data_IF_593093503794
#
_entry.id   IF_593093503794
#
_cell.length_a   1.000
_cell.length_b   1.000
_cell.length_c   1.000
_cell.angle_alpha   90.00
_cell.angle_beta   90.00
_cell.angle_gamma   90.00
#
_symmetry.space_group_name_H-M   'P 1'
#
loop_
_entity.id
_entity.type
_entity.pdbx_description
1 polymer ?
#
# COMPACT_ATOMS: atom_id res chain seq x y z
N UNK A 1 25.70 23.45 -18.18
CA UNK A 1 25.10 22.83 -16.84
C UNK A 1 23.85 22.69 -16.87
N UNK A 2 23.61 21.31 -16.49
CA UNK A 2 22.18 20.56 -16.48
C UNK A 2 21.75 21.71 -14.86
N UNK A 3 20.21 21.90 -15.20
CA UNK A 3 19.34 22.26 -14.22
C UNK A 3 19.37 21.02 -13.19
N UNK A 4 20.03 21.25 -11.99
CA UNK A 4 19.69 20.27 -11.22
C UNK A 4 17.98 20.06 -10.43
N UNK A 5 17.18 19.21 -11.11
CA UNK A 5 15.51 19.27 -10.57
C UNK A 5 15.92 18.65 -9.45
N UNK A 6 15.67 19.93 -8.31
CA UNK A 6 15.63 19.38 -7.21
C UNK A 6 14.06 19.10 -6.85
N UNK A 7 14.14 17.30 -6.34
CA UNK A 7 13.03 16.86 -5.71
C UNK A 7 12.40 17.80 -4.87
N UNK A 8 11.36 18.40 -5.28
CA UNK A 8 10.64 19.56 -4.20
C UNK A 8 9.55 18.28 -3.90
N UNK A 9 9.45 17.79 -2.67
CA UNK A 9 8.73 16.94 -2.31
C UNK A 9 7.21 17.56 -2.13
N UNK A 10 6.42 17.03 -3.02
CA UNK A 10 4.91 17.07 -2.98
C UNK A 10 4.76 15.75 -2.81
N UNK A 11 3.84 15.60 -1.41
CA UNK A 11 3.57 14.28 -0.89
C UNK A 11 4.27 12.99 -1.91
N UNK A 12 5.05 11.80 -0.82
CA UNK A 12 5.17 11.73 0.29
C UNK A 12 5.99 12.71 0.90
N UNK A 13 6.00 12.72 2.38
CA UNK A 13 6.91 13.62 3.25
C UNK A 13 7.52 12.65 3.61
N UNK A 14 9.12 13.48 4.35
CA UNK A 14 10.24 12.77 5.09
C UNK A 14 9.80 11.50 6.38
N UNK A 15 8.99 11.95 6.57
CA UNK A 15 8.09 10.93 7.69
C UNK A 15 6.61 10.55 7.11
N UNK A 16 6.46 9.27 6.72
CA UNK A 16 5.43 8.80 6.29
C UNK A 16 4.42 7.75 6.75
N UNK A 17 3.37 7.00 7.05
CA UNK A 17 2.99 5.92 7.10
C UNK A 17 2.27 4.83 6.27
N UNK A 18 2.03 3.55 6.34
CA UNK A 18 1.72 3.39 5.20
C UNK A 18 0.10 3.36 4.74
N UNK A 19 -0.94 3.42 6.15
CA UNK A 19 -2.58 3.30 5.70
C UNK A 19 -2.99 3.09 6.82
N UNK A 20 -3.34 1.83 7.29
CA UNK A 20 -4.03 1.56 8.21
C UNK A 20 -3.57 1.54 9.73
N UNK A 21 -4.15 2.14 10.30
CA UNK A 21 -3.86 2.14 12.01
C UNK A 21 -4.76 1.47 12.76
N UNK A 22 -4.45 1.36 13.69
CA UNK A 22 -5.53 0.88 15.11
C UNK A 22 -6.76 1.26 15.42
N UNK A 23 -7.27 -0.14 15.32
CA UNK A 23 -9.18 0.51 15.36
C UNK A 23 -9.21 0.91 16.96
N UNK A 24 -9.87 1.49 17.46
CA UNK A 24 -10.39 1.78 18.39
C UNK A 24 -11.36 0.46 19.18
N UNK A 25 -10.86 0.20 20.14
CA UNK A 25 -12.02 -1.09 20.85
C UNK A 25 -13.28 -0.86 20.71
N UNK A 26 -13.88 0.27 20.80
CA UNK A 26 -15.57 0.65 20.57
C UNK A 26 -15.77 0.35 19.07
N UNK A 27 -15.15 0.55 18.23
CA UNK A 27 -15.23 0.62 17.45
C UNK A 27 -15.52 -1.22 16.60
N UNK A 28 -14.66 -1.79 17.07
CA UNK A 28 -14.48 -3.23 17.21
C UNK A 28 -15.65 -3.79 17.95
N UNK A 29 -15.76 -3.24 18.56
CA UNK A 29 -17.42 -3.46 19.45
C UNK A 29 -18.18 -3.37 18.49
N UNK A 30 -18.45 -2.31 17.82
CA UNK A 30 -19.68 -1.94 16.72
C UNK A 30 -19.97 -2.51 16.29
N UNK A 31 -18.91 -3.03 15.12
CA UNK A 31 -18.53 -4.62 13.76
C UNK A 31 -18.90 -5.21 14.20
N UNK A 32 -18.73 -6.04 15.59
CA UNK A 32 -19.58 -7.04 16.38
C UNK A 32 -20.48 -6.86 16.97
N UNK A 33 -21.35 -5.67 16.97
CA UNK A 33 -22.83 -5.59 17.23
C UNK A 33 -23.63 -5.40 15.96
N UNK A 34 -22.80 -4.99 14.87
CA UNK A 34 -23.41 -4.69 13.45
C UNK A 34 -23.39 -6.38 13.00
N UNK A 35 -22.49 -7.11 12.50
CA UNK A 35 -23.07 -8.29 12.31
C UNK A 35 -23.57 -8.94 12.79
N UNK A 36 -23.66 -9.06 14.37
CA UNK A 36 -24.56 -9.67 15.15
C UNK A 36 -26.10 -9.29 14.42
N UNK A 37 -26.67 -8.17 13.86
CA UNK A 37 -27.62 -7.63 13.87
C UNK A 37 -28.22 -6.96 15.05
N UNK A 38 -27.00 -6.23 15.82
CA UNK A 38 -27.81 -5.59 17.07
C UNK A 38 -27.83 -4.16 16.85
N UNK A 39 -27.10 -3.41 16.03
CA UNK A 39 -27.03 -1.99 15.53
C UNK A 39 -27.07 -1.91 14.01
N UNK A 40 -27.64 -0.88 13.49
CA UNK A 40 -28.00 -0.25 12.59
C UNK A 40 -26.26 0.23 11.94
N UNK A 41 -26.70 0.80 10.56
CA UNK A 41 -25.30 0.75 9.82
C UNK A 41 -25.10 2.14 9.91
N UNK A 42 -26.62 3.04 10.37
CA UNK A 42 -26.14 4.37 10.92
C UNK A 42 -25.88 4.30 11.80
N UNK A 43 -25.65 3.13 13.07
CA UNK A 43 -25.16 3.42 14.28
C UNK A 43 -23.57 3.40 14.21
N UNK A 44 -23.63 1.73 13.19
CA UNK A 44 -22.00 1.77 12.78
C UNK A 44 -21.07 2.96 12.51
N UNK A 45 -22.11 3.21 11.65
CA UNK A 45 -21.33 4.80 10.92
C UNK A 45 -21.01 5.96 11.49
N UNK A 46 -21.55 6.42 12.61
CA UNK A 46 -21.37 7.24 13.82
C UNK A 46 -20.42 6.52 14.84
N UNK A 47 -20.03 5.73 14.49
CA UNK A 47 -18.63 5.07 15.39
C UNK A 47 -17.54 5.02 14.82
N UNK A 48 -17.65 4.50 13.32
CA UNK A 48 -16.78 4.55 12.48
C UNK A 48 -15.92 6.65 12.24
N UNK A 49 -17.10 7.37 12.09
CA UNK A 49 -17.05 8.47 12.06
C UNK A 49 -15.93 9.25 12.76
N UNK A 50 -16.49 8.98 14.31
CA UNK A 50 -15.31 9.12 15.76
C UNK A 50 -14.10 8.75 15.71
N UNK A 51 -14.06 7.24 15.40
CA UNK A 51 -12.79 6.68 15.42
C UNK A 51 -12.20 7.52 13.98
N UNK A 52 -11.86 7.34 13.11
CA UNK A 52 -11.27 8.34 11.80
C UNK A 52 -11.18 9.93 12.48
N UNK A 53 -12.13 10.48 13.02
CA UNK A 53 -11.67 11.76 13.71
C UNK A 53 -10.27 11.65 15.01
N UNK A 54 -10.24 10.68 15.49
CA UNK A 54 -9.55 10.76 16.70
C UNK A 54 -8.30 10.02 15.80
N UNK A 55 -8.17 8.86 15.24
CA UNK A 55 -6.92 8.93 14.04
C UNK A 55 -6.66 10.02 13.57
N UNK A 56 -7.13 10.80 12.86
CA UNK A 56 -6.89 12.32 11.86
C UNK A 56 -6.06 13.10 13.43
N UNK A 57 -6.58 13.15 14.32
CA UNK A 57 -6.17 14.25 15.78
C UNK A 57 -4.74 13.30 16.30
N UNK A 58 -4.25 12.16 16.18
CA UNK A 58 -3.66 11.18 16.94
C UNK A 58 -2.43 11.64 15.75
N UNK A 59 -2.76 11.48 14.42
CA UNK A 59 -1.53 11.91 13.77
C UNK A 59 -0.90 13.26 13.77
N UNK A 60 -2.12 14.28 13.70
CA UNK A 60 -1.75 15.67 13.32
C UNK A 60 -1.10 15.77 15.03
N UNK A 61 -0.94 15.06 15.93
CA UNK A 61 -0.53 15.24 17.55
C UNK A 61 0.78 15.16 17.79
N UNK A 62 1.11 13.88 16.52
CA UNK A 62 2.40 13.52 16.65
C UNK A 62 3.29 14.05 15.59
N UNK A 63 3.00 15.40 14.73
CA UNK A 63 3.50 15.75 13.62
C UNK A 63 3.80 15.19 12.20
N UNK A 64 2.73 14.25 11.97
CA UNK A 64 2.51 13.91 10.78
C UNK A 64 1.88 14.57 10.01
N UNK A 65 2.79 14.70 8.37
CA UNK A 65 1.76 15.71 7.67
C UNK A 65 0.66 15.01 6.93
N UNK A 66 1.25 13.61 6.23
CA UNK A 66 0.36 12.98 5.81
C UNK A 66 -0.66 12.09 6.48
N UNK A 67 -1.80 12.76 6.14
CA UNK A 67 -2.98 12.04 7.01
C UNK A 67 -4.34 11.06 6.36
N UNK A 68 -4.74 9.86 7.30
CA UNK A 68 -5.26 9.03 6.13
C UNK A 68 -5.98 8.56 7.79
N UNK A 69 -7.70 8.19 6.86
CA UNK A 69 -8.83 7.59 7.63
C UNK A 69 -8.28 6.42 7.84
N UNK A 70 -6.88 5.88 8.15
CA UNK A 70 -6.57 4.47 9.22
C UNK A 70 -7.30 3.32 8.70
N UNK A 71 -7.80 3.93 7.11
CA UNK A 71 -8.62 2.20 6.70
C UNK A 71 -10.21 2.10 7.36
N UNK A 72 -10.09 2.57 8.72
CA UNK A 72 -11.15 2.37 9.71
C UNK A 72 -12.35 1.90 9.38
N UNK A 73 -12.98 2.32 8.17
CA UNK A 73 -14.06 1.62 7.69
C UNK A 73 -14.21 0.44 6.86
N UNK A 74 -13.18 -0.14 6.94
CA UNK A 74 -12.50 -1.58 6.08
C UNK A 74 -12.31 -2.65 7.14
N UNK A 75 -12.39 -3.74 7.01
CA UNK A 75 -12.18 -5.05 7.85
C UNK A 75 -11.12 -5.11 7.41
N UNK A 76 -10.32 -5.39 6.37
CA UNK A 76 -9.43 -5.94 5.42
C UNK A 76 -8.92 -4.77 4.46
N UNK A 77 -7.87 -4.50 3.87
CA UNK A 77 -7.32 -3.47 2.90
C UNK A 77 -7.90 -3.66 2.10
N UNK A 78 -8.45 -4.99 1.58
CA UNK A 78 -8.91 -4.95 -0.21
C UNK A 78 -10.37 -4.74 -0.41
N UNK A 79 -11.06 -4.03 0.82
CA UNK A 79 -12.34 -4.34 0.90
C UNK A 79 -12.87 -2.96 0.44
N UNK A 80 -14.31 -3.29 -0.68
CA UNK A 80 -14.35 -1.38 -1.06
C UNK A 80 -14.60 -1.62 -2.53
N UNK A 81 -13.59 -1.95 -2.89
CA UNK A 81 -13.35 -1.95 -4.66
C UNK A 81 -14.34 -3.01 -5.42
N UNK A 82 -14.20 -4.41 -5.40
CA UNK A 82 -14.22 -5.49 -6.01
C UNK A 82 -15.52 -6.34 -5.90
N UNK A 83 -15.85 -5.75 -4.81
CA UNK A 83 -17.40 -6.21 -4.62
C UNK A 83 -18.41 -5.12 -4.17
N UNK A 84 -18.22 -3.75 -5.12
CA UNK A 84 -18.97 -2.87 -5.28
C UNK A 84 -19.20 -2.74 -7.29
N UNK A 85 -18.26 -3.36 -7.79
CA UNK A 85 -18.29 -3.21 -9.22
C UNK A 85 -19.26 -4.41 -9.48
N UNK A 86 -20.24 -3.76 -10.46
CA UNK A 86 -20.76 -4.60 -11.71
C UNK A 86 -19.83 -5.46 -12.48
N UNK A 87 -20.04 -6.46 -12.58
CA UNK A 87 -19.82 -8.04 -13.22
C UNK A 87 -18.90 -8.83 -12.24
N UNK A 88 -18.46 -8.48 -10.99
CA UNK A 88 -17.37 -8.89 -10.20
C UNK A 88 -18.90 -9.20 -9.01
N UNK A 89 -19.01 -10.76 -8.87
CA UNK A 89 -19.74 -11.49 -8.15
C UNK A 89 -18.60 -11.93 -6.66
N UNK A 90 -19.18 -11.98 -6.19
CA UNK A 90 -18.34 -12.53 -4.36
C UNK A 90 -19.01 -13.76 -4.15
N UNK A 91 -18.34 -14.75 -4.46
CA UNK A 91 -18.37 -16.04 -3.99
C UNK A 91 -17.81 -16.43 -2.59
N UNK A 92 -19.04 -16.38 -1.32
CA UNK A 92 -18.70 -16.99 -0.43
C UNK A 92 -18.34 -18.09 -0.03
N UNK A 93 -17.91 -18.88 -0.92
CA UNK A 93 -17.87 -20.64 -0.37
C UNK A 93 -16.99 -21.19 -1.60
N UNK A 94 -16.10 -20.61 -1.92
CA UNK A 94 -15.63 -21.21 -2.75
C UNK A 94 -14.21 -22.23 -2.66
N UNK A 95 -14.19 -23.33 -3.36
CA UNK A 95 -13.40 -24.44 -2.31
C UNK A 95 -11.62 -23.97 -2.77
N UNK A 96 -11.00 -23.94 -1.68
CA UNK A 96 -9.57 -23.80 -1.75
C UNK A 96 -8.75 -23.91 -2.68
N UNK A 97 -9.31 -25.61 -3.49
CA UNK A 97 -8.89 -25.99 -4.46
C UNK A 97 -8.63 -24.98 -6.27
N UNK A 98 -9.68 -23.59 -6.13
CA UNK A 98 -9.60 -22.97 -6.90
C UNK A 98 -8.66 -21.82 -6.65
N UNK A 99 -8.24 -22.16 -5.73
CA UNK A 99 -6.85 -20.54 -5.22
C UNK A 99 -5.67 -21.36 -5.62
N UNK A 100 -4.56 -20.92 -5.62
CA UNK A 100 -3.11 -21.00 -6.12
C UNK A 100 -2.06 -21.54 -4.97
N UNK A 101 -1.92 -22.29 -4.73
CA UNK A 101 -1.30 -23.04 -3.42
C UNK A 101 -0.22 -22.77 -3.24
N UNK A 102 0.73 -22.34 -4.43
CA UNK A 102 1.90 -21.56 -4.73
C UNK A 102 1.94 -20.48 -3.89
N UNK A 103 0.59 -19.55 -3.56
CA UNK A 103 0.74 -18.66 -3.53
C UNK A 103 0.77 -17.97 -1.70
N UNK A 104 1.71 -17.59 -0.89
CA UNK A 104 2.17 -17.74 0.51
C UNK A 104 1.21 -17.52 1.20
N UNK A 105 0.16 -16.51 1.75
CA UNK A 105 -0.87 -16.40 2.35
C UNK A 105 -2.26 -17.39 1.86
N UNK A 106 -2.36 -17.88 0.88
CA UNK A 106 -2.84 -19.13 0.53
C UNK A 106 -2.25 -20.50 1.06
N UNK A 107 -1.14 -20.96 0.76
CA UNK A 107 -0.54 -22.11 1.52
C UNK A 107 -0.77 -21.73 2.88
N UNK A 108 -0.69 -20.80 3.34
CA UNK A 108 -0.87 -20.79 5.24
C UNK A 108 -2.42 -21.22 5.07
N UNK A 109 -3.57 -20.70 4.66
CA UNK A 109 -4.89 -21.15 4.17
C UNK A 109 -4.50 -23.13 4.21
N UNK A 110 -4.16 -23.37 3.19
CA UNK A 110 -4.18 -25.50 2.89
C UNK A 110 -3.57 -25.76 4.06
N UNK A 111 -2.70 -25.36 4.55
CA UNK A 111 -1.91 -25.67 5.86
C UNK A 111 -2.48 -25.65 7.16
N UNK A 112 -3.28 -24.70 7.27
CA UNK A 112 -4.68 -24.57 8.40
C UNK A 112 -5.89 -25.28 8.23
N UNK A 113 -5.86 -26.32 6.95
CA UNK A 113 -6.83 -27.03 6.90
C UNK A 113 -8.21 -26.41 6.33
N UNK A 114 -8.47 -24.91 5.55
CA UNK A 114 -9.00 -24.33 5.10
C UNK A 114 -9.95 -25.29 3.90
N UNK A 115 -11.58 -25.27 3.84
CA UNK A 115 -11.71 -26.22 2.96
C UNK A 115 -12.61 -24.99 1.85
N UNK A 116 -13.28 -24.06 2.26
CA UNK A 116 -13.74 -22.89 1.54
C UNK A 116 -13.42 -21.81 1.55
N UNK A 117 -13.14 -20.66 0.94
CA UNK A 117 -13.18 -19.11 1.48
C UNK A 117 -13.56 -18.78 0.41
N UNK A 118 -14.15 -17.26 1.31
CA UNK A 118 -14.67 -16.28 0.27
C UNK A 118 -13.57 -15.73 -0.72
N UNK A 119 -14.25 -15.29 -1.89
CA UNK A 119 -13.57 -14.60 -3.29
C UNK A 119 -14.50 -14.31 -4.49
N UNK A 120 -14.03 -13.16 -5.25
CA UNK A 120 -14.70 -12.65 -5.99
C UNK A 120 -14.23 -13.30 -7.50
N UNK A 121 -15.57 -13.56 -8.44
CA UNK A 121 -14.93 -13.99 -10.02
C UNK A 121 -15.49 -12.78 -10.22
N UNK A 122 -15.15 -12.84 -11.55
CA UNK A 122 -15.44 -11.84 -12.63
C UNK A 122 -16.52 -12.33 -13.38
N UNK A 123 -17.85 -12.36 -13.62
CA UNK A 123 -19.06 -13.23 -14.46
C UNK A 123 -19.51 -12.03 -15.47
N UNK A 124 -19.18 -10.77 -15.27
CA UNK A 124 -19.46 -10.18 -16.53
C UNK A 124 -18.54 -8.35 -16.58
N UNK A 125 -18.68 -7.75 -18.00
CA UNK A 125 -18.47 -6.74 -18.07
C UNK A 125 -18.34 -5.55 -16.89
N UNK A 126 -17.32 -5.20 -16.56
CA UNK A 126 -16.34 -4.92 -15.63
C UNK A 126 -17.06 -2.99 -15.64
N UNK A 127 -18.03 -2.92 -14.36
CA UNK A 127 -18.30 -1.26 -15.19
C UNK A 127 -18.56 -0.52 -13.04
N UNK A 128 -18.23 0.66 -13.29
CA UNK A 128 -18.37 1.00 -11.84
C UNK A 128 -19.70 1.62 -11.73
N UNK A 129 -20.83 1.62 -11.20
CA UNK A 129 -21.80 2.09 -11.02
C UNK A 129 -22.15 3.25 -9.83
N UNK A 130 -20.96 3.09 -8.89
CA UNK A 130 -21.11 3.91 -7.68
C UNK A 130 -19.57 4.24 -7.49
N UNK A 131 -19.10 4.90 -6.43
CA UNK A 131 -17.42 5.58 -6.23
C UNK A 131 -17.02 4.13 -5.19
N UNK A 132 -15.92 4.04 -4.97
CA UNK A 132 -15.60 2.66 -3.72
C UNK A 132 -15.23 4.23 -2.59
N UNK A 133 -14.41 4.62 -2.82
CA UNK A 133 -13.83 5.41 -1.79
C UNK A 133 -14.32 6.76 -1.93
N UNK A 134 -14.51 6.99 -2.96
CA UNK A 134 -15.09 8.98 -2.50
C UNK A 134 -15.46 9.45 -1.56
N UNK A 135 -16.78 8.56 -0.83
CA UNK A 135 -17.41 9.06 0.11
C UNK A 135 -16.59 9.14 1.02
N UNK A 136 -15.57 8.42 1.35
CA UNK A 136 -14.72 8.39 2.57
C UNK A 136 -13.76 9.43 2.78
N UNK A 137 -13.29 9.72 1.17
CA UNK A 137 -12.08 10.64 1.28
C UNK A 137 -13.00 12.30 1.44
N UNK A 138 -14.22 11.80 0.79
CA UNK A 138 -15.48 13.59 0.93
C UNK A 138 -15.13 13.90 2.89
N UNK A 139 -15.68 12.66 3.58
CA UNK A 139 -15.78 12.63 4.75
C UNK A 139 -14.16 13.41 6.10
N UNK A 140 -13.23 12.67 5.10
CA UNK A 140 -11.84 12.71 5.73
C UNK A 140 -11.07 14.46 5.75
N UNK A 141 -12.19 14.58 4.45
CA UNK A 141 -11.35 16.20 4.16
C UNK A 141 -12.70 17.19 5.05
N UNK A 142 -13.37 16.84 5.27
CA UNK A 142 -13.64 17.96 6.75
C UNK A 142 -13.37 17.91 7.43
N UNK A 143 -12.41 17.37 8.13
CA UNK A 143 -11.27 16.72 9.66
C UNK A 143 -10.13 17.83 9.34
N UNK A 144 -10.03 18.34 8.08
CA UNK A 144 -8.60 19.11 7.84
C UNK A 144 -8.67 20.49 7.26
N UNK A 145 -7.78 21.31 7.49
CA UNK A 145 -8.13 22.54 6.56
C UNK A 145 -8.09 22.48 4.62
N UNK A 146 -8.63 23.36 4.10
CA UNK A 146 -8.60 23.50 3.03
C UNK A 146 -7.43 23.03 2.36
N UNK A 147 -6.54 23.82 3.39
CA UNK A 147 -4.88 23.94 2.60
C UNK A 147 -4.31 22.24 2.90
N UNK A 148 -5.37 21.75 3.74
CA UNK A 148 -3.97 20.17 3.79
C UNK A 148 -4.94 19.33 3.46
N UNK A 149 -6.20 19.64 2.64
CA UNK A 149 -6.61 18.78 1.81
C UNK A 149 -5.55 17.56 0.94
N UNK A 150 -4.30 18.16 0.15
CA UNK A 150 -3.46 18.06 -0.65
C UNK A 150 -2.63 17.24 0.18
N UNK A 151 -2.85 16.98 1.55
CA UNK A 151 -1.90 15.71 1.96
C UNK A 151 -3.03 14.62 2.87
N UNK A 152 -4.45 15.02 2.54
CA UNK A 152 -4.90 13.53 2.50
C UNK A 152 -4.31 12.05 1.83
N UNK A 153 -3.87 11.08 2.26
CA UNK A 153 -3.80 10.10 0.85
C UNK A 153 -4.80 9.08 1.29
N UNK A 154 -5.40 8.62 0.22
CA UNK A 154 -6.19 7.38 -0.13
C UNK A 154 -5.17 5.85 -0.22
N UNK A 155 -5.56 4.66 0.44
CA UNK A 155 -5.08 3.58 0.00
C UNK A 155 -5.92 2.78 -0.80
N UNK A 156 -5.51 1.92 -1.60
CA UNK A 156 -6.36 1.12 -2.46
C UNK A 156 -5.83 0.59 -3.17
N UNK A 157 -6.38 -1.15 -2.83
CA UNK A 157 -6.34 -2.25 -3.36
C UNK A 157 -5.78 -2.60 -4.48
N UNK A 158 -4.32 -2.83 -5.18
CA UNK A 158 -3.89 -3.86 -6.17
C UNK A 158 -4.94 -4.28 -7.19
N UNK A 159 -5.37 -3.43 -8.75
CA UNK A 159 -6.04 -4.49 -9.59
C UNK A 159 -6.03 -6.15 -9.94
N UNK A 160 -4.87 -6.58 -9.28
CA UNK A 160 -4.06 -7.92 -9.59
C UNK A 160 -4.37 -8.95 -8.43
N UNK A 161 -4.93 -8.04 -7.80
CA UNK A 161 -5.58 -8.96 -6.19
C UNK A 161 -6.12 -10.70 -6.43
N UNK A 162 -6.87 -10.49 -7.11
CA UNK A 162 -7.89 -11.73 -7.23
C UNK A 162 -7.14 -12.81 -8.40
N UNK A 163 -6.61 -11.54 -9.73
CA UNK A 163 -5.69 -12.29 -10.57
C UNK A 163 -4.71 -13.62 -10.09
N UNK A 164 -3.73 -12.85 -9.24
CA UNK A 164 -2.55 -13.75 -8.55
C UNK A 164 -3.56 -14.74 -7.47
N UNK A 165 -4.88 -14.65 -6.74
CA UNK A 165 -5.03 -15.88 -6.02
C UNK A 165 -5.89 -16.93 -7.32
N UNK A 166 -6.06 -16.60 -8.40
CA UNK A 166 -6.92 -17.46 -8.97
C UNK A 166 -6.32 -18.13 -10.37
N UNK A 167 -5.33 -17.34 -11.06
CA UNK A 167 -5.04 -16.88 -12.56
C UNK A 167 -5.78 -17.12 -13.24
N UNK A 168 -5.53 -16.68 -14.63
CA UNK A 168 -6.68 -16.65 -15.47
C UNK A 168 -7.95 -17.57 -16.12
N UNK A 169 -7.70 -18.73 -15.58
CA UNK A 169 -8.72 -19.87 -15.90
C UNK A 169 -9.85 -19.33 -14.72
N UNK A 170 -10.01 -18.94 -13.61
CA UNK A 170 -10.24 -18.65 -12.79
C UNK A 170 -10.77 -17.34 -12.03
N UNK A 171 -10.39 -16.33 -12.82
CA UNK A 171 -10.83 -15.12 -12.18
C UNK A 171 -12.11 -14.63 -12.76
N UNK A 172 -12.11 -14.80 -14.16
CA UNK A 172 -12.95 -14.00 -15.28
C UNK A 172 -13.37 -15.20 -15.58
N UNK A 173 -14.70 -14.86 -16.40
CA UNK A 173 -15.29 -15.76 -17.44
C UNK A 173 -14.84 -15.56 -18.13
N UNK A 174 -14.27 -16.62 -19.04
CA UNK A 174 -13.70 -16.82 -20.57
C UNK A 174 -14.81 -16.25 -21.49
N UNK A 175 -16.05 -16.30 -21.58
CA UNK A 175 -16.76 -15.82 -22.82
C UNK A 175 -17.23 -14.13 -22.51
N UNK A 176 -16.63 -13.71 -21.37
CA UNK A 176 -16.47 -12.23 -21.47
C UNK A 176 -15.33 -11.82 -21.77
N UNK A 177 -14.13 -12.45 -21.18
CA UNK A 177 -12.82 -12.01 -21.42
C UNK A 177 -11.87 -12.55 -22.40
N UNK A 178 -11.09 -12.13 -23.34
CA UNK A 178 -10.62 -13.43 -23.93
C UNK A 178 -8.70 -13.62 -23.23
N UNK A 179 -8.74 -12.72 -22.64
CA UNK A 179 -7.61 -12.34 -22.24
C UNK A 179 -7.00 -11.42 -20.97
N UNK A 180 -6.13 -11.43 -20.10
CA UNK A 180 -5.58 -10.80 -18.79
C UNK A 180 -5.92 -9.65 -19.11
N UNK A 181 -5.50 -8.95 -20.22
CA UNK A 181 -5.21 -7.51 -20.55
C UNK A 181 -6.59 -6.87 -20.81
N UNK A 182 -7.62 -7.75 -21.76
CA UNK A 182 -9.06 -7.13 -21.86
C UNK A 182 -9.47 -7.05 -20.28
N UNK A 183 -9.15 -7.91 -19.63
CA UNK A 183 -9.85 -7.80 -18.12
C UNK A 183 -9.08 -7.03 -17.56
N UNK A 184 -7.67 -6.71 -17.46
CA UNK A 184 -7.27 -5.40 -16.79
C UNK A 184 -7.50 -3.99 -17.18
N UNK A 185 -7.49 -4.14 -18.70
CA UNK A 185 -8.03 -3.07 -19.14
C UNK A 185 -9.50 -2.35 -18.81
N UNK A 186 -10.17 -2.81 -18.82
CA UNK A 186 -11.60 -2.40 -18.07
C UNK A 186 -11.29 -2.64 -16.17
N UNK A 187 -10.94 -3.13 -15.42
CA UNK A 187 -10.07 -2.33 -14.31
C UNK A 187 -9.73 -1.24 -14.35
N UNK A 188 -9.03 -1.24 -15.25
CA UNK A 188 -8.10 0.70 -15.30
C UNK A 188 -9.01 1.27 -15.45
N UNK A 189 -10.42 1.13 -16.45
CA UNK A 189 -10.81 2.13 -16.35
C UNK A 189 -11.89 2.80 -15.31
N UNK A 190 -12.49 1.75 -14.28
CA UNK A 190 -12.96 2.17 -13.13
C UNK A 190 -12.20 2.66 -12.28
N UNK A 191 -10.30 1.93 -11.99
CA UNK A 191 -9.59 2.55 -11.39
C UNK A 191 -9.21 4.07 -11.51
N UNK A 192 -9.04 4.55 -12.67
CA UNK A 192 -9.09 5.85 -13.25
C UNK A 192 -10.36 6.68 -13.28
N UNK A 193 -11.54 6.56 -13.12
CA UNK A 193 -12.87 7.16 -13.22
C UNK A 193 -13.09 7.44 -11.52
N UNK A 194 -12.36 6.50 -10.55
CA UNK A 194 -12.35 6.67 -9.19
C UNK A 194 -11.43 7.65 -8.82
N UNK A 195 -10.15 7.80 -9.44
CA UNK A 195 -8.80 8.36 -9.26
C UNK A 195 -9.66 9.54 -9.36
N UNK A 196 -9.50 9.84 -10.53
CA UNK A 196 -10.25 11.57 -11.40
C UNK A 196 -11.33 11.76 -10.12
N UNK A 197 -12.29 11.40 -10.17
CA UNK A 197 -13.03 11.57 -8.79
C UNK A 197 -12.37 12.80 -7.33
N UNK A 198 -11.68 11.43 -7.38
CA UNK A 198 -11.07 12.19 -6.54
C UNK A 198 -9.67 13.24 -6.25
N UNK A 199 -9.55 13.25 -7.53
CA UNK A 199 -8.33 14.02 -7.99
C UNK A 199 -9.33 15.74 -7.89
N UNK A 200 -10.77 15.45 -8.37
CA UNK A 200 -11.22 16.88 -8.49
C UNK A 200 -11.81 17.25 -7.67
N UNK A 201 -12.01 16.62 -6.21
CA UNK A 201 -12.33 16.88 -4.75
C UNK A 201 -10.90 17.08 -4.07
N UNK A 202 -9.68 17.05 -4.41
CA UNK A 202 -8.46 18.28 -3.99
C UNK A 202 -7.60 16.42 -3.55
N UNK A 203 -7.62 15.44 -3.95
CA UNK A 203 -6.90 14.73 -3.52
C UNK A 203 -5.58 14.50 -4.74
N UNK A 204 -4.77 14.57 -3.68
CA UNK A 204 -2.89 14.39 -4.53
C UNK A 204 -2.26 13.45 -3.79
N UNK A 205 -2.62 12.23 -3.25
CA UNK A 205 -1.66 11.48 -2.89
C UNK A 205 -2.83 9.94 -2.65
N UNK A 206 -2.43 8.98 -3.71
CA UNK A 206 -3.25 7.93 -3.91
C UNK A 206 -1.55 6.82 -3.84
N UNK A 207 -2.20 5.82 -2.67
CA UNK A 207 -1.63 4.48 -3.28
C UNK A 207 -1.94 3.09 -2.74
N UNK A 208 -1.46 2.50 -3.97
CA UNK A 208 -2.02 1.68 -4.10
C UNK A 208 -0.72 0.66 -3.31
N UNK A 209 -1.81 -0.87 -2.55
CA UNK A 209 -1.69 -1.65 -1.65
C UNK A 209 -1.16 -2.74 -2.85
N UNK A 210 0.29 -3.38 -2.65
CA UNK A 210 0.69 -4.65 -3.22
C UNK A 210 1.38 -5.33 -3.16
N UNK A 211 0.94 -6.33 -2.04
CA UNK A 211 2.17 -7.29 -1.90
C UNK A 211 2.67 -8.28 -2.68
N UNK A 212 1.96 -8.51 -3.94
CA UNK A 212 2.13 -9.29 -5.14
C UNK A 212 3.47 -9.38 -5.20
N UNK A 213 3.91 -8.33 -5.62
CA UNK A 213 5.10 -7.68 -6.23
C UNK A 213 6.13 -8.72 -5.67
N UNK A 214 6.13 -8.69 -3.72
CA UNK A 214 6.90 -9.28 -3.11
C UNK A 214 7.11 -10.77 -3.16
N UNK A 215 5.93 -11.13 -3.51
CA UNK A 215 6.17 -12.79 -4.47
C UNK A 215 7.29 -13.26 -4.84
N UNK A 216 7.30 -11.94 -5.95
CA UNK A 216 8.43 -12.39 -7.13
C UNK A 216 9.57 -12.51 -6.77
N UNK A 217 10.05 -12.16 -5.15
CA UNK A 217 11.39 -12.41 -4.23
C UNK A 217 11.38 -13.80 -3.74
N UNK A 218 10.10 -14.64 -3.52
CA UNK A 218 9.92 -15.84 -3.02
C UNK A 218 10.19 -16.79 -4.28
N UNK A 219 11.65 -17.94 -3.28
CA UNK A 219 11.80 -19.09 -4.27
C UNK A 219 10.97 -19.78 -4.03
N UNK A 220 10.28 -20.18 -3.10
CA UNK A 220 9.47 -21.13 -3.25
C UNK A 220 7.89 -20.88 -4.01
N UNK A 221 7.74 -19.66 -3.98
CA UNK A 221 6.75 -19.31 -5.37
C UNK A 221 6.78 -19.35 -6.53
N UNK A 222 7.85 -18.46 -6.60
CA UNK A 222 9.10 -18.97 -8.44
C UNK A 222 8.82 -20.65 -8.36
N UNK A 223 9.21 -21.36 -7.91
CA UNK A 223 8.89 -22.84 -7.63
C UNK A 223 7.95 -23.63 -7.88
N UNK A 224 6.64 -23.06 -7.45
CA UNK A 224 5.55 -23.06 -7.61
C UNK A 224 4.57 -22.85 -8.72
N UNK A 225 5.11 -21.67 -9.29
CA UNK A 225 5.23 -21.14 -10.43
C UNK A 225 5.35 -22.26 -11.65
N UNK A 226 6.75 -21.93 -11.92
CA UNK A 226 6.98 -23.24 -12.30
C UNK A 226 6.55 -24.75 -12.70
N UNK A 227 5.99 -25.25 -11.46
CA UNK A 227 5.66 -26.36 -11.11
C UNK A 227 4.26 -26.33 -11.78
N UNK A 228 3.37 -25.19 -11.75
CA UNK A 228 2.71 -25.16 -12.00
C UNK A 228 2.35 -24.81 -13.52
N UNK A 229 3.58 -24.76 -14.09
CA UNK A 229 3.67 -24.34 -15.99
C UNK A 229 3.31 -22.89 -16.61
N UNK A 230 3.30 -21.89 -15.21
CA UNK A 230 3.42 -20.50 -14.67
C UNK A 230 4.52 -19.77 -15.05
N UNK A 231 4.43 -18.91 -16.37
CA UNK A 231 5.71 -17.90 -16.40
C UNK A 231 5.88 -16.95 -15.69
N UNK A 232 6.52 -17.12 -14.65
CA UNK A 232 6.74 -16.16 -13.89
C UNK A 232 7.25 -14.74 -14.76
N UNK A 233 7.78 -14.98 -15.47
CA UNK A 233 8.84 -13.10 -15.87
C UNK A 233 7.56 -12.55 -17.09
N UNK A 234 6.81 -13.34 -17.59
CA UNK A 234 5.12 -12.72 -18.34
C UNK A 234 4.20 -12.46 -17.69
N UNK A 235 4.05 -12.86 -16.18
CA UNK A 235 3.25 -12.40 -15.32
C UNK A 235 3.33 -11.03 -14.66
N UNK A 236 5.15 -11.07 -14.51
CA UNK A 236 5.51 -9.90 -13.88
C UNK A 236 4.77 -8.96 -14.67
N UNK A 237 5.51 -9.02 -16.15
CA UNK A 237 5.41 -7.82 -16.82
C UNK A 237 3.66 -7.63 -17.41
N UNK A 238 2.81 -8.38 -16.69
CA UNK A 238 1.34 -8.26 -16.80
C UNK A 238 0.74 -7.23 -15.65
N UNK A 239 1.66 -8.25 -14.36
CA UNK A 239 0.88 -7.05 -13.47
C UNK A 239 1.75 -5.77 -13.51
N UNK A 240 2.85 -5.04 -13.87
CA UNK A 240 3.34 -4.38 -14.15
C UNK A 240 2.24 -3.13 -15.18
N UNK A 241 1.99 -3.74 -16.13
CA UNK A 241 1.23 -3.14 -17.20
C UNK A 241 -0.18 -3.24 -16.39
N UNK A 242 -0.73 -4.18 -15.70
CA UNK A 242 -2.60 -3.73 -14.71
C UNK A 242 -1.94 -2.70 -13.85
N UNK A 243 -1.10 -2.49 -13.43
CA UNK A 243 -0.94 -1.01 -12.73
C UNK A 243 -0.87 0.13 -13.02
N UNK A 244 0.16 -0.02 -14.21
CA UNK A 244 0.06 1.33 -15.16
C UNK A 244 -0.99 1.89 -16.26
N UNK A 245 -1.71 0.65 -16.39
CA UNK A 245 -3.20 0.81 -17.01
C UNK A 245 -4.28 1.31 -15.77
N UNK A 246 -3.82 1.37 -15.14
CA UNK A 246 -4.88 1.75 -13.80
C UNK A 246 -4.62 3.07 -13.44
N UNK A 247 -3.34 3.62 -13.81
CA UNK A 247 -2.64 4.92 -13.22
C UNK A 247 -2.30 5.81 -14.75
N UNK A 248 -2.62 5.55 -16.14
CA UNK A 248 -2.32 6.03 -16.98
C UNK A 248 -3.27 7.40 -17.20
N UNK A 249 -2.87 8.57 -17.74
CA UNK A 249 -3.52 9.74 -18.05
C UNK A 249 -3.68 10.34 -16.74
N UNK A 250 -3.08 10.61 -15.45
CA UNK A 250 -3.19 10.89 -14.50
C UNK A 250 -2.70 12.03 -14.27
N UNK A 251 -2.98 13.42 -13.82
CA UNK A 251 -2.45 14.80 -13.56
C UNK A 251 -1.24 14.75 -12.90
N UNK A 252 -0.38 15.69 -13.64
CA UNK A 252 0.86 15.47 -12.98
C UNK A 252 1.18 15.86 -11.88
N UNK A 253 0.35 16.84 -10.97
CA UNK A 253 0.26 17.17 -9.69
C UNK A 253 -0.45 15.58 -8.69
N UNK A 254 -0.60 14.99 -9.37
CA UNK A 254 -1.24 13.63 -8.63
C UNK A 254 -0.30 12.57 -8.53
N UNK A 255 0.05 11.98 -7.32
CA UNK A 255 1.01 11.36 -6.55
C UNK A 255 0.50 10.04 -6.74
N UNK A 256 1.29 8.77 -7.17
CA UNK A 256 0.76 7.79 -7.16
C UNK A 256 1.71 6.81 -6.55
N UNK A 257 1.77 6.39 -5.17
CA UNK A 257 2.40 5.26 -4.66
C UNK A 257 2.03 3.97 -4.77
N UNK A 258 3.36 2.85 -4.29
CA UNK A 258 2.57 1.98 -4.21
C UNK A 258 3.79 0.99 -3.52
N UNK A 259 2.99 0.22 -2.25
CA UNK A 259 3.11 -0.50 -1.36
C UNK A 259 3.32 -2.04 -1.33
N UNK A 260 4.39 -2.01 -1.18
CA UNK A 260 5.27 -3.71 -1.64
C UNK A 260 5.54 -4.44 0.03
N UNK A 261 4.63 -4.86 0.60
CA UNK A 261 4.65 -5.33 1.65
C UNK A 261 4.68 -6.69 1.60
N UNK A 262 5.85 -7.63 3.16
CA UNK A 262 5.38 -9.44 2.80
C UNK A 262 4.19 -9.62 3.64
N UNK A 263 3.40 -8.80 3.45
CA UNK A 263 2.44 -9.30 4.79
C UNK A 263 2.65 -8.90 6.10
N UNK A 264 1.02 -8.71 6.89
CA UNK A 264 1.04 -8.13 7.83
C UNK A 264 -0.53 -8.41 8.65
N UNK A 265 -0.68 -9.82 8.75
CA UNK A 265 -1.58 -10.74 9.84
C UNK A 265 -1.33 -11.19 10.73
N UNK A 266 -1.95 -9.90 11.82
CA UNK A 266 -1.75 -10.25 13.38
C UNK A 266 -0.21 -10.40 13.66
N UNK A 267 0.59 -9.52 12.78
CA UNK A 267 2.17 -9.47 12.87
C UNK A 267 2.70 -10.34 11.99
N UNK A 268 2.74 -11.18 11.54
CA UNK A 268 2.97 -12.83 10.61
C UNK A 268 3.14 -12.47 8.98
N UNK A 269 4.47 -12.38 8.53
CA UNK A 269 4.84 -12.59 7.46
C UNK A 269 4.48 -13.69 6.20
N UNK A 270 3.79 -13.20 5.57
CA UNK A 270 3.13 -14.43 4.08
C UNK A 270 4.92 -14.58 3.29
N UNK A 271 6.14 -13.59 3.09
CA UNK A 271 6.71 -13.84 2.17
C UNK A 271 8.12 -13.45 2.76
N UNK A 272 9.16 -13.98 2.05
CA UNK A 272 10.78 -13.24 2.51
C UNK A 272 11.36 -13.44 1.08
N UNK A 273 12.47 -12.47 1.55
CA UNK A 273 13.83 -12.34 0.03
C UNK A 273 13.79 -11.34 0.20
N UNK A 274 15.12 -10.52 -0.14
CA UNK A 274 15.48 -8.87 -0.85
C UNK A 274 14.99 -8.51 -2.49
N UNK A 275 14.79 -7.65 -2.67
CA UNK A 275 14.05 -6.82 -3.81
C UNK A 275 14.82 -7.17 -5.09
N UNK A 276 16.14 -7.62 -4.74
CA UNK A 276 16.83 -7.45 -5.97
C UNK A 276 16.18 -8.72 -7.34
N UNK A 277 15.75 -9.42 -7.33
CA UNK A 277 14.87 -10.50 -8.46
C UNK A 277 14.31 -9.42 -9.23
N UNK A 278 13.93 -8.59 -8.68
CA UNK A 278 12.61 -7.74 -9.18
C UNK A 278 13.29 -6.25 -9.86
N UNK A 279 13.73 -5.92 -8.58
CA UNK A 279 14.19 -4.16 -8.66
C UNK A 279 14.27 -3.68 -9.91
N UNK A 280 15.26 -4.08 -10.57
CA UNK A 280 15.55 -3.76 -12.07
C UNK A 280 14.15 -3.30 -13.19
N UNK A 281 13.80 -4.40 -13.05
CA UNK A 281 12.36 -3.90 -14.21
C UNK A 281 11.41 -3.54 -13.13
N UNK A 282 10.99 -3.54 -11.93
CA UNK A 282 9.66 -2.76 -11.55
C UNK A 282 10.14 -1.43 -11.14
N UNK A 283 11.58 -0.62 -10.26
CA UNK A 283 11.19 0.40 -10.46
C UNK A 283 11.32 0.87 -12.00
N UNK A 284 11.69 0.66 -12.79
CA UNK A 284 11.83 1.11 -14.53
C UNK A 284 10.88 0.75 -14.99
N UNK A 285 9.66 -0.13 -14.66
CA UNK A 285 8.58 0.03 -15.80
C UNK A 285 7.69 0.11 -14.73
N UNK A 286 7.60 -0.14 -13.83
CA UNK A 286 6.05 0.67 -13.13
C UNK A 286 5.90 2.14 -12.95
N UNK A 287 5.16 2.69 -13.76
CA UNK A 287 4.89 4.03 -13.87
C UNK A 287 4.16 5.03 -12.25
N UNK A 288 4.80 4.49 -11.38
CA UNK A 288 4.67 5.17 -10.19
C UNK A 288 5.70 6.30 -9.50
N UNK A 289 5.39 6.99 -9.01
CA UNK A 289 6.07 8.25 -8.39
C UNK A 289 7.27 7.50 -7.18
N UNK A 290 6.74 6.87 -6.45
CA UNK A 290 6.97 6.42 -4.95
C UNK A 290 6.65 4.96 -4.85
N UNK A 291 7.56 4.60 -3.95
CA UNK A 291 7.65 2.77 -3.50
C UNK A 291 8.01 2.67 -2.16
N UNK A 292 6.79 2.49 -1.31
CA UNK A 292 7.33 1.83 0.08
C UNK A 292 7.51 0.64 -0.05
N UNK A 293 8.98 0.55 0.69
CA UNK A 293 9.14 -0.73 0.67
C UNK A 293 9.86 -1.01 2.24
N UNK A 294 8.86 -2.34 2.64
CA UNK A 294 9.54 -2.61 4.13
C UNK A 294 11.27 -3.54 3.95
N UNK A 295 11.41 -3.15 5.31
CA UNK A 295 12.85 -3.28 5.61
C UNK A 295 13.22 -3.37 7.17
N UNK A 296 12.43 -3.60 8.35
CA UNK A 296 12.42 -3.78 9.62
C UNK A 296 13.46 -4.72 9.92
N UNK A 297 13.58 -5.81 9.49
CA UNK A 297 13.97 -7.17 9.40
C UNK A 297 15.14 -7.65 8.36
N UNK A 298 16.10 -7.94 8.71
CA UNK A 298 17.22 -8.71 7.74
C UNK A 298 16.69 -9.62 6.73
N UNK A 299 15.40 -10.04 6.80
CA UNK A 299 15.10 -10.92 6.34
C UNK A 299 13.85 -10.55 5.17
N UNK A 300 13.73 -9.12 5.17
CA UNK A 300 13.51 -8.10 4.09
C UNK A 300 14.23 -7.81 3.33
N UNK A 301 15.63 -8.27 3.22
CA UNK A 301 16.64 -8.17 2.64
C UNK A 301 17.60 -6.65 2.75
N UNK A 302 18.68 -6.41 1.90
CA UNK A 302 19.78 -5.21 2.31
C UNK A 302 19.35 -4.33 0.88
N UNK A 303 20.03 -2.69 0.67
CA UNK A 303 19.76 -1.93 0.01
C UNK A 303 19.97 -1.50 -1.05
N UNK A 304 20.80 -2.90 -1.72
CA UNK A 304 21.41 -2.94 -3.22
C UNK A 304 20.32 -3.01 -3.99
N UNK A 305 19.40 -3.27 -4.02
CA UNK A 305 17.90 -3.25 -5.00
C UNK A 305 18.24 -1.32 -5.31
N UNK A 306 18.37 -0.83 -4.46
CA UNK A 306 17.68 0.60 -4.25
C UNK A 306 19.09 1.84 -5.59
N UNK A 307 19.92 0.50 -6.01
CA UNK A 307 21.26 0.88 -6.95
C UNK A 307 20.31 1.12 -8.22
N UNK A 308 19.31 0.15 -8.71
CA UNK A 308 18.26 0.72 -9.39
C UNK A 308 17.29 1.56 -9.95
N UNK A 309 17.01 2.21 -8.67
CA UNK A 309 16.04 3.02 -8.83
C UNK A 309 16.40 4.84 -9.53
N UNK A 310 15.46 5.24 -10.31
CA UNK A 310 15.12 6.25 -11.43
C UNK A 310 15.68 7.54 -10.46
N UNK A 311 16.26 8.29 -11.01
CA UNK A 311 16.51 9.79 -10.08
C UNK A 311 14.58 10.80 -9.50
N UNK A 312 14.00 9.93 -10.54
CA UNK A 312 12.58 10.97 -10.66
C UNK A 312 11.75 10.46 -9.70
N UNK A 313 12.18 9.46 -8.90
CA UNK A 313 11.50 8.22 -8.08
C UNK A 313 11.79 8.48 -6.92
N UNK A 314 11.11 8.17 -5.53
CA UNK A 314 11.35 8.25 -4.29
C UNK A 314 10.79 7.08 -3.55
N UNK A 315 11.67 6.76 -2.52
CA UNK A 315 11.49 5.42 -2.02
C UNK A 315 11.10 5.64 -0.39
N UNK A 316 9.94 5.82 0.12
CA UNK A 316 10.06 5.58 1.55
C UNK A 316 10.44 3.97 1.80
N UNK A 317 11.76 4.25 3.27
CA UNK A 317 11.66 2.93 3.94
C UNK A 317 11.23 2.75 5.32
N UNK A 318 10.56 1.20 4.91
CA UNK A 318 9.77 0.97 6.02
C UNK A 318 10.80 0.36 7.20
N UNK A 319 10.89 1.10 7.84
CA UNK A 319 12.44 0.81 9.03
C UNK A 319 12.05 0.75 10.17
N UNK A 320 10.66 1.40 10.48
CA UNK A 320 9.67 1.12 11.85
C UNK A 320 9.26 -0.28 12.14
N UNK A 321 9.37 -1.22 12.58
CA UNK A 321 8.39 -2.32 13.09
C UNK A 321 7.19 -2.23 13.71
N UNK A 322 6.08 -2.64 12.81
CA UNK A 322 4.79 -2.38 13.62
C UNK A 322 3.93 -3.95 14.39
N UNK A 323 4.88 -4.70 13.99
CA UNK A 323 4.60 -6.19 14.44
C UNK A 323 4.82 -6.62 16.00
N UNK A 324 5.58 -5.50 16.24
CA UNK A 324 5.68 -6.07 17.94
C UNK A 324 5.97 -4.42 18.35
N UNK A 325 5.94 -4.83 19.99
CA UNK A 325 6.18 -3.07 21.06
C UNK A 325 7.18 -2.27 20.43
N UNK A 326 8.43 -3.21 20.55
CA UNK A 326 9.83 -2.47 20.55
C UNK A 326 9.73 -1.33 19.54
N UNK A 327 10.48 -0.35 20.24
CA UNK A 327 10.62 1.20 20.25
C UNK A 327 11.78 0.95 19.46
N UNK A 328 12.12 1.10 17.93
CA UNK A 328 13.56 1.86 17.65
C UNK A 328 14.28 3.22 18.10
N UNK A 329 15.07 3.04 17.79
CA UNK A 329 16.39 4.61 18.06
C UNK A 329 15.85 5.21 16.92
N UNK A 330 16.48 6.36 16.93
CA UNK A 330 16.71 8.04 15.86
C UNK A 330 17.71 7.34 15.32
N UNK A 331 18.93 6.97 16.44
CA UNK A 331 20.25 6.32 15.63
C UNK A 331 20.29 5.26 14.97
N UNK A 332 19.35 4.10 15.26
CA UNK A 332 19.08 3.18 14.33
C UNK A 332 18.81 3.25 13.04
N UNK A 333 17.70 4.37 13.06
CA UNK A 333 16.86 4.74 11.37
C UNK A 333 17.87 5.58 10.45
N UNK A 334 18.76 6.59 11.37
CA UNK A 334 19.74 7.28 10.67
C UNK A 334 20.33 6.69 10.03
N UNK A 335 21.31 5.19 11.22
CA UNK A 335 22.09 4.45 10.32
C UNK A 335 21.11 3.60 9.39
N UNK A 336 20.36 3.43 9.28
CA UNK A 336 20.03 2.67 8.05
C UNK A 336 19.51 3.63 6.57
N UNK A 337 19.41 4.76 7.13
CA UNK A 337 19.05 5.82 6.34
C UNK A 337 20.52 5.89 5.22
N UNK A 338 21.34 5.58 6.19
CA UNK A 338 22.81 6.28 5.36
C UNK A 338 23.31 4.97 4.51
N UNK A 339 22.72 3.95 5.41
CA UNK A 339 22.97 2.49 4.10
C UNK A 339 22.31 2.62 2.89
N UNK A 340 20.94 3.00 3.01
CA UNK A 340 19.99 3.29 1.86
C UNK A 340 20.99 4.61 0.89
N UNK A 341 21.78 5.76 1.41
CA UNK A 341 22.19 6.53 0.63
C UNK A 341 23.05 5.79 -0.15
N UNK A 342 24.19 5.13 0.42
CA UNK A 342 25.49 4.36 -0.12
C UNK A 342 24.57 3.62 -0.77
N UNK A 343 24.02 2.84 -0.76
CA UNK A 343 23.13 1.78 -2.38
C UNK A 343 22.91 2.63 -3.38
N UNK A 344 22.24 3.79 -3.02
CA UNK A 344 21.11 4.64 -4.24
C UNK A 344 22.73 5.51 -4.88
N UNK A 345 23.70 5.98 -4.11
CA UNK A 345 24.91 6.48 -4.63
C UNK A 345 26.00 5.52 -5.89
N UNK A 346 26.00 4.08 -5.02
CA UNK A 346 26.69 3.32 -5.94
C UNK A 346 26.00 2.57 -7.06
N UNK A 347 24.92 2.96 -6.99
CA UNK A 347 23.52 2.15 -8.15
C UNK A 347 23.62 3.11 -9.47
N UNK A 348 22.99 2.70 -10.72
CA UNK A 348 23.00 2.87 -11.60
C UNK A 348 21.44 3.84 -11.78
N UNK A 349 21.15 4.99 -12.12
CA UNK A 349 22.51 6.07 -12.27
C UNK A 349 23.08 6.38 -10.75
N UNK A 350 24.36 7.07 -11.16
CA UNK A 350 24.75 7.42 -10.03
C UNK A 350 24.75 8.67 -9.95
N UNK A 351 24.84 8.91 -8.15
CA UNK A 351 24.18 10.34 -8.08
C UNK A 351 24.90 10.77 -6.34
N UNK A 352 24.39 11.70 -6.16
CA UNK A 352 25.60 12.65 -5.05
C UNK A 352 24.67 12.19 -3.83
N UNK A 353 25.48 11.90 -2.71
CA UNK A 353 24.83 11.75 -1.41
C UNK A 353 23.27 12.71 -0.96
N UNK A 354 23.26 14.19 -1.72
CA UNK A 354 21.82 14.86 -1.43
C UNK A 354 21.22 14.50 -2.30
N UNK A 355 21.50 14.10 -3.82
CA UNK A 355 20.54 13.68 -4.48
C UNK A 355 19.94 12.35 -3.73
N UNK A 356 20.76 10.92 -3.23
CA UNK A 356 20.25 10.01 -2.93
C UNK A 356 19.08 10.51 -1.27
N UNK A 357 20.04 10.90 -0.82
CA UNK A 357 18.96 11.66 0.58
C UNK A 357 18.31 12.46 -0.15
N UNK A 358 17.78 13.13 -0.87
CA UNK A 358 16.62 13.78 -1.19
C UNK A 358 15.52 12.74 -1.80
N UNK A 359 15.48 11.68 -2.15
CA UNK A 359 15.13 10.84 -2.87
C UNK A 359 14.58 9.49 -1.81
N UNK A 360 14.83 9.57 -0.55
CA UNK A 360 14.19 9.15 0.42
C UNK A 360 13.47 9.94 1.50
N UNK A 361 12.52 8.82 2.02
CA UNK A 361 11.67 8.71 3.56
C UNK A 361 11.97 7.59 4.15
N UNK A 362 11.26 7.93 5.39
CA UNK A 362 11.17 6.98 6.49
C UNK A 362 9.51 6.33 6.54
N UNK A 363 9.23 5.00 7.08
CA UNK A 363 7.93 5.19 7.36
C UNK A 363 7.93 3.97 9.00
N UNK A 364 6.75 3.16 9.26
CA UNK A 364 6.58 1.50 9.58
C UNK A 364 6.63 0.84 8.34
N UNK A 365 7.21 -0.43 8.65
CA UNK A 365 7.41 -1.41 7.48
C UNK A 365 6.09 -1.59 6.61
N UNK A 366 4.96 -1.29 7.23
CA UNK A 366 3.64 -1.95 6.96
C UNK A 366 2.62 -0.75 8.02
N UNK A 367 1.02 -0.84 7.25
CA UNK A 367 0.12 -0.46 8.32
C UNK A 367 0.37 -1.00 9.98
N UNK A 368 -0.60 -0.21 10.64
CA UNK A 368 -0.93 -1.10 11.92
C UNK A 368 -1.73 -1.74 12.17
N UNK A 369 -2.57 -1.58 11.41
CA UNK A 369 -3.92 -2.88 10.92
C UNK A 369 -4.53 -3.21 10.00
N UNK A 370 -3.58 -4.22 9.03
CA UNK A 370 -4.25 -4.63 7.95
C UNK A 370 -5.22 -5.22 7.86
N UNK A 371 -5.92 -6.05 9.05
CA UNK A 371 -7.07 -6.36 9.36
C UNK A 371 -7.70 -6.39 10.58
N UNK A 372 -8.73 -6.25 11.23
CA UNK A 372 -9.69 -6.01 12.07
C UNK A 372 -9.12 -5.86 13.17
N UNK A 373 -8.53 -7.12 13.16
CA UNK A 373 -8.03 -7.61 14.95
C UNK A 373 -6.05 -6.56 15.15
N UNK A 374 -5.97 -5.74 14.42
CA UNK A 374 -4.74 -5.38 14.31
C UNK A 374 -3.58 -6.21 14.68
N UNK A 375 -2.15 -5.35 14.76
CA UNK A 375 -0.98 -5.92 15.16
C UNK A 375 -1.21 -6.23 16.63
N UNK A 376 -0.37 -6.71 17.31
CA UNK A 376 -0.33 -6.85 18.90
C UNK A 376 0.53 -5.95 19.11
N UNK A 377 0.53 -4.57 19.34
CA UNK A 377 0.84 -2.90 19.69
C UNK A 377 -0.18 -2.41 19.86
N UNK A 378 0.16 -1.45 21.32
CA UNK A 378 -0.88 -0.76 21.66
C UNK A 378 -1.14 0.73 20.62
N UNK A 379 -2.11 1.58 20.98
CA UNK A 379 -2.21 2.66 20.50
C UNK A 379 -1.34 3.49 21.14
N UNK A 380 -0.66 3.14 22.38
CA UNK A 380 0.64 3.97 22.72
C UNK A 380 1.45 3.95 22.09
N UNK A 381 2.02 2.40 21.50
CA UNK A 381 3.30 2.26 21.02
C UNK A 381 3.24 2.69 19.75
N UNK A 382 1.88 2.81 18.89
CA UNK A 382 1.26 3.28 17.12
C UNK A 382 1.83 5.04 17.11
N UNK A 383 1.44 5.64 18.87
CA UNK A 383 1.83 7.12 18.92
C UNK A 383 3.28 6.91 19.31
N UNK A 384 3.89 6.59 19.98
CA UNK A 384 5.27 6.71 20.04
C UNK A 384 6.31 6.09 18.60
N UNK A 385 5.60 5.24 17.91
CA UNK A 385 6.32 5.05 16.55
C UNK A 385 5.99 6.05 15.85
N UNK A 386 5.09 6.62 15.64
CA UNK A 386 4.67 7.70 14.65
C UNK A 386 5.52 9.19 15.20
N UNK A 387 5.55 9.23 16.42
CA UNK A 387 6.08 10.00 16.98
C UNK A 387 7.89 10.27 16.69
N UNK A 388 8.88 8.84 16.89
CA UNK A 388 9.88 8.42 16.36
C UNK A 388 10.41 9.37 14.82
N UNK A 389 9.15 8.75 14.01
CA UNK A 389 9.75 9.06 12.42
C UNK A 389 9.46 10.28 12.14
N UNK A 390 8.39 11.20 13.26
CA UNK A 390 8.23 12.45 12.93
C UNK A 390 9.93 13.30 13.67
N UNK A 391 9.79 12.46 14.98
CA UNK A 391 11.46 13.44 15.47
C UNK A 391 12.85 12.95 14.30
N UNK A 392 12.33 11.59 13.76
CA UNK A 392 13.74 11.17 13.13
C UNK A 392 14.30 11.93 11.64
N UNK A 393 13.16 12.32 10.97
CA UNK A 393 12.76 13.10 9.43
C UNK A 393 13.72 14.45 9.53
N UNK A 394 13.01 15.30 11.28
CA UNK A 394 13.43 16.28 11.12
C UNK A 394 14.92 16.61 11.73
N UNK A 395 15.90 15.48 12.34
CA UNK A 395 16.83 15.58 12.74
C UNK A 395 17.84 15.40 11.13
N UNK A 396 17.25 14.47 10.13
CA UNK A 396 17.98 13.84 9.34
C UNK A 396 17.89 14.85 7.92
N UNK A 397 16.66 15.22 7.82
CA UNK A 397 16.50 16.60 6.78
C UNK A 397 16.08 17.58 7.26
N UNK A 398 16.92 18.19 8.32
CA UNK A 398 17.42 19.38 8.43
C UNK A 398 17.20 20.54 7.43
N UNK A 399 16.39 21.18 7.23
CA UNK A 399 16.36 22.38 6.25
C UNK A 399 17.57 23.73 6.81
N UNK A 400 18.27 23.43 6.67
CA UNK A 400 19.35 25.05 7.00
C UNK A 400 18.11 26.10 6.39
N UNK A 401 17.84 26.70 7.72
CA UNK A 401 16.44 27.65 7.85
C UNK A 401 17.43 28.94 7.65
N UNK A 402 18.97 29.11 7.29
CA UNK A 402 19.39 30.41 6.95
C UNK A 402 19.38 31.01 5.88
N UNK A 403 18.81 30.42 4.84
CA UNK A 403 18.35 30.86 3.06
C UNK A 403 16.61 30.58 3.10
N UNK A 404 16.01 31.07 3.67
CA UNK A 404 14.72 31.24 2.90
C UNK A 404 14.56 32.74 3.81
N UNK A 405 15.02 33.77 3.69
CA UNK A 405 14.58 34.86 3.29
C UNK A 405 14.53 35.55 2.05
N UNK A 406 13.68 35.23 0.91
CA UNK A 406 14.05 36.74 0.08
C UNK A 406 12.35 36.27 -1.07
#
# INVERSE_FOLDING_TARGET
>A
MGSYTTITLRPPFRAEHVGSLLRPAVLIKKREEFEQKRCSAEELRAVEDEAIRHVVRLQQSVGMKTITDGELRRSVFFEGIFDTLEGMTVMPNRPITAFKSYVPHICLMYKAGVKEAETIFCSGKIRRTKPFYVDDFKYLKTLVSEKDVKYIKITMCSPVWYHQRHGSDLTYDRSVYKTDDEYFDDLGIVYRAEIKELYNLGCRHIQIDDPTFCYFCSEDMLSGMEKAGVDHQALLDTYIRAINVCIQDRPNDLRISIHMCRGNYKGVHFSEGGYSPIAAKVFNKLDVDTFYLEYDTERAGDFAPLGYLPLDKTVVLGLVTTKNARLETVEELKARVNQAVEALMNGSPRRSRQTGLNQLCISPQCGFASVCEGNPVTEEDERKKLALLAETAKQIWRFDTAHACL
#
